data_IF_332737955703
#
_entry.id   IF_332737955703
#
_cell.length_a   1.000
_cell.length_b   1.000
_cell.length_c   1.000
_cell.angle_alpha   90.00
_cell.angle_beta   90.00
_cell.angle_gamma   90.00
#
_symmetry.space_group_name_H-M   'P 1'
#
loop_
_entity.id
_entity.type
_entity.pdbx_description
1 polymer ?
#
# COMPACT_ATOMS: atom_id res chain seq x y z
N UNK A 1 -10.05 34.25 -21.13
CA UNK A 1 -10.54 33.07 -20.00
C UNK A 1 -9.11 32.93 -19.84
N UNK A 2 -8.58 32.50 -18.55
CA UNK A 2 -7.74 32.05 -18.28
C UNK A 2 -7.39 30.54 -18.59
N UNK A 3 -6.63 30.03 -19.56
CA UNK A 3 -6.02 28.74 -20.16
C UNK A 3 -5.17 28.33 -18.72
N UNK A 4 -5.45 27.47 -17.91
CA UNK A 4 -4.67 27.07 -16.54
C UNK A 4 -4.99 25.54 -16.22
N UNK A 5 -4.50 24.37 -16.24
CA UNK A 5 -4.42 23.26 -16.02
C UNK A 5 -3.77 23.19 -14.77
N UNK A 6 -4.59 24.46 -14.20
CA UNK A 6 -3.14 24.38 -12.60
C UNK A 6 -4.33 23.24 -11.73
N UNK A 7 -5.27 22.58 -11.72
CA UNK A 7 -5.70 21.43 -10.98
C UNK A 7 -4.72 20.25 -11.23
N UNK A 8 -3.80 20.06 -12.31
CA UNK A 8 -3.42 18.40 -12.54
C UNK A 8 -1.27 18.68 -12.34
N UNK A 9 -1.40 19.71 -11.77
CA UNK A 9 -0.01 19.70 -11.45
C UNK A 9 0.05 19.48 -10.00
N UNK A 10 -1.12 19.57 -9.43
CA UNK A 10 -0.96 19.20 -8.08
C UNK A 10 -0.39 17.63 -7.33
N UNK A 11 1.23 17.50 -7.08
CA UNK A 11 1.81 16.43 -6.06
C UNK A 11 1.18 16.12 -5.18
N UNK A 12 0.52 15.26 -5.56
CA UNK A 12 -0.20 14.61 -4.28
C UNK A 12 0.47 13.60 -3.11
N UNK A 13 0.99 13.51 -1.76
CA UNK A 13 1.35 12.25 -1.43
C UNK A 13 0.64 11.79 0.15
N UNK A 14 -0.15 11.02 0.08
CA UNK A 14 -0.82 9.53 0.84
C UNK A 14 0.29 9.00 1.77
N UNK A 15 0.31 8.93 2.98
CA UNK A 15 0.91 8.40 3.39
C UNK A 15 0.67 7.40 4.67
N UNK A 16 0.71 6.23 4.84
CA UNK A 16 0.09 5.95 5.96
C UNK A 16 1.44 4.94 7.09
N UNK A 17 0.75 4.02 7.87
CA UNK A 17 2.02 3.36 9.10
C UNK A 17 2.72 2.76 8.13
N UNK A 18 2.33 1.42 7.12
CA UNK A 18 2.79 0.87 6.32
C UNK A 18 2.62 0.63 4.91
N UNK A 19 2.45 1.23 4.44
CA UNK A 19 1.77 1.56 2.87
C UNK A 19 1.07 0.29 2.71
N UNK A 20 0.66 -0.40 3.05
CA UNK A 20 -0.35 -1.33 2.27
C UNK A 20 -1.98 -1.19 2.16
N UNK A 21 -2.66 -0.94 3.08
CA UNK A 21 -3.93 -0.74 2.75
C UNK A 21 -4.20 1.29 2.73
N UNK A 22 -4.74 1.45 3.47
CA UNK A 22 -4.70 3.13 3.42
C UNK A 22 -4.47 3.80 2.23
N UNK A 23 -2.90 4.08 2.59
CA UNK A 23 -2.64 5.18 1.80
C UNK A 23 -2.69 3.85 0.32
N UNK A 24 -2.31 2.84 -0.09
CA UNK A 24 -2.71 1.99 -1.55
C UNK A 24 -3.98 2.49 -2.28
N UNK A 25 -5.04 2.58 -1.36
CA UNK A 25 -6.48 2.83 -1.88
C UNK A 25 -6.50 3.86 -2.03
N UNK A 26 -6.43 4.95 -1.08
CA UNK A 26 -6.58 6.47 -1.82
C UNK A 26 -5.82 7.01 -3.00
N UNK A 27 -4.28 6.24 -2.75
CA UNK A 27 -3.65 6.11 -4.38
C UNK A 27 -4.17 5.86 -5.69
N UNK A 28 -4.34 4.47 -5.55
CA UNK A 28 -5.60 4.06 -6.34
C UNK A 28 -6.51 4.34 -6.73
N UNK A 29 -7.20 5.37 -6.25
CA UNK A 29 -8.10 6.27 -6.41
C UNK A 29 -8.04 7.59 -7.00
N UNK A 30 -7.13 8.08 -6.26
CA UNK A 30 -6.80 9.77 -7.01
C UNK A 30 -5.95 9.50 -8.43
N UNK A 31 -5.00 8.11 -8.28
CA UNK A 31 -4.43 7.84 -9.78
C UNK A 31 -5.29 7.24 -11.07
N UNK A 32 -6.36 6.66 -10.66
CA UNK A 32 -7.45 6.43 -11.47
C UNK A 32 -8.54 8.17 -11.89
N UNK A 33 -8.20 8.75 -11.30
CA UNK A 33 -8.34 10.46 -11.61
C UNK A 33 -7.78 10.90 -12.31
N UNK A 34 -6.75 10.64 -12.29
CA UNK A 34 -5.20 11.52 -13.49
C UNK A 34 -4.58 12.52 -12.47
N UNK A 35 -4.91 12.21 -11.35
CA UNK A 35 -3.74 13.18 -10.03
C UNK A 35 -1.73 12.77 -10.25
N UNK A 36 -1.40 13.41 -10.20
CA UNK A 36 0.15 13.02 -10.20
C UNK A 36 0.21 13.06 -7.83
N UNK A 37 0.26 11.23 -8.00
CA UNK A 37 -0.02 11.21 -6.66
C UNK A 37 0.94 9.75 -6.17
N UNK A 38 1.70 10.01 -5.07
CA UNK A 38 2.68 9.09 -4.52
C UNK A 38 2.43 8.48 -3.51
N UNK A 39 2.15 7.08 -2.87
CA UNK A 39 2.20 6.37 -1.62
C UNK A 39 3.37 6.28 -0.70
N UNK A 40 3.17 6.34 0.94
CA UNK A 40 4.10 6.77 1.24
C UNK A 40 4.03 5.47 2.57
N UNK A 41 5.06 4.59 3.16
CA UNK A 41 5.29 4.54 4.85
C UNK A 41 5.82 5.21 6.11
N UNK A 42 5.04 5.17 7.02
CA UNK A 42 5.93 6.24 8.20
C UNK A 42 6.87 5.25 8.98
N UNK A 43 6.34 3.77 8.93
CA UNK A 43 7.42 3.41 9.84
C UNK A 43 8.96 2.91 9.51
N UNK A 44 9.53 1.99 10.34
CA UNK A 44 10.39 1.26 9.44
C UNK A 44 10.77 0.24 8.88
N UNK A 45 9.49 -0.39 9.31
CA UNK A 45 9.19 -1.84 8.95
C UNK A 45 7.22 -1.54 8.43
N UNK A 46 6.90 -2.73 7.28
CA UNK A 46 5.79 -3.05 6.67
C UNK A 46 5.47 -3.49 7.77
N UNK A 47 4.50 -3.73 8.44
CA UNK A 47 4.14 -4.21 9.21
C UNK A 47 2.52 -5.38 9.01
N UNK A 48 2.09 -6.57 8.39
CA UNK A 48 1.11 -7.23 8.28
C UNK A 48 0.57 -8.23 9.52
N UNK A 49 -0.61 -8.18 9.36
CA UNK A 49 -1.07 -9.31 10.22
C UNK A 49 -0.73 -10.20 10.28
N UNK A 50 -0.55 -11.32 11.19
CA UNK A 50 0.45 -12.73 10.86
C UNK A 50 -0.96 -13.39 11.29
N UNK A 51 -0.46 -15.04 11.78
CA UNK A 51 -1.22 -15.97 12.26
C UNK A 51 -1.87 -15.91 14.02
N UNK A 52 -1.51 -14.89 14.54
CA UNK A 52 -1.82 -14.43 15.88
C UNK A 52 -1.05 -12.77 16.00
N UNK A 53 -1.76 -12.27 16.95
CA UNK A 53 -1.26 -10.64 17.79
C UNK A 53 0.50 -11.00 17.39
N UNK A 54 0.62 -11.92 18.70
CA UNK A 54 2.13 -11.71 19.12
C UNK A 54 3.51 -12.66 18.21
N UNK A 55 2.87 -12.55 16.60
CA UNK A 55 3.64 -13.07 15.91
C UNK A 55 3.37 -12.07 14.30
N UNK A 56 3.26 -11.01 14.20
CA UNK A 56 3.02 -10.52 13.04
C UNK A 56 4.47 -10.33 11.85
N UNK A 57 3.89 -10.52 10.49
CA UNK A 57 5.06 -10.45 9.21
C UNK A 57 5.71 -8.88 9.22
N UNK A 58 6.81 -8.90 9.19
CA UNK A 58 7.37 -7.69 9.25
C UNK A 58 8.38 -7.54 8.10
N UNK A 59 8.59 -6.64 6.98
CA UNK A 59 9.41 -6.51 5.79
C UNK A 59 9.88 -5.17 6.02
N UNK A 60 11.11 -5.13 5.42
CA UNK A 60 11.80 -4.08 5.00
C UNK A 60 10.89 -3.34 4.07
N UNK A 61 11.20 -1.65 4.20
CA UNK A 61 11.08 -1.02 2.82
C UNK A 61 12.22 -1.48 1.79
N UNK A 62 11.49 -1.50 0.43
CA UNK A 62 12.35 -1.78 -0.07
C UNK A 62 11.90 -3.53 -0.96
N UNK A 63 11.21 -4.25 -0.29
CA UNK A 63 10.60 -5.82 -0.73
C UNK A 63 9.82 -5.66 -1.44
N UNK A 64 9.54 -6.06 -2.97
CA UNK A 64 8.41 -5.82 -3.16
C UNK A 64 7.10 -6.43 -3.01
N UNK A 65 5.84 -5.94 -3.40
CA UNK A 65 4.44 -6.48 -2.87
C UNK A 65 4.55 -7.97 -3.69
N UNK A 66 5.23 -8.39 -4.38
CA UNK A 66 5.11 -9.78 -5.23
C UNK A 66 5.66 -10.83 -4.47
N UNK A 67 6.96 -10.37 -3.62
CA UNK A 67 7.52 -11.12 -2.41
C UNK A 67 7.03 -11.52 -1.60
N UNK A 68 6.38 -9.92 -0.98
CA UNK A 68 5.84 -10.35 0.22
C UNK A 68 4.44 -11.52 0.02
N UNK A 69 3.87 -11.21 -0.83
CA UNK A 69 2.77 -12.07 -1.46
C UNK A 69 3.01 -13.34 -1.43
N UNK A 70 4.49 -13.76 -2.13
CA UNK A 70 4.67 -15.17 -2.32
C UNK A 70 5.24 -15.91 -0.66
N UNK A 71 5.94 -14.85 -0.16
CA UNK A 71 5.99 -15.00 1.35
C UNK A 71 5.18 -15.68 1.93
N UNK A 72 3.33 -14.91 2.15
CA UNK A 72 2.51 -15.16 2.81
C UNK A 72 1.91 -16.30 2.55
N UNK A 73 1.68 -16.26 0.85
CA UNK A 73 1.34 -17.49 0.66
C UNK A 73 1.84 -18.81 0.50
N UNK A 74 3.26 -18.63 0.97
CA UNK A 74 3.94 -19.89 1.22
C UNK A 74 3.86 -20.08 2.54
N UNK A 75 3.46 -19.36 3.67
CA UNK A 75 3.43 -18.77 5.30
C UNK A 75 2.33 -19.71 5.38
N UNK A 76 0.94 -19.12 4.75
CA UNK A 76 -0.57 -19.58 4.81
C UNK A 76 -0.93 -19.34 4.16
N UNK A 77 -1.55 -20.44 3.13
CA UNK A 77 -2.00 -20.35 1.95
C UNK A 77 -3.72 -20.02 1.89
N UNK A 78 -4.15 -20.41 3.43
CA UNK A 78 -5.46 -20.35 3.67
C UNK A 78 -6.02 -18.70 3.79
N UNK A 79 -4.86 -18.13 4.40
CA UNK A 79 -5.16 -16.90 5.55
C UNK A 79 -4.86 -16.04 4.59
N UNK A 80 -4.27 -15.86 4.23
CA UNK A 80 -3.69 -14.31 3.20
C UNK A 80 -4.55 -13.81 1.93
N UNK A 81 -4.70 -14.94 1.18
CA UNK A 81 -5.35 -14.46 -0.07
C UNK A 81 -7.16 -13.91 0.23
N UNK A 82 -7.46 -14.06 1.83
CA UNK A 82 -8.72 -13.55 2.30
C UNK A 82 -9.11 -12.89 3.17
N UNK A 83 -7.55 -12.09 3.29
CA UNK A 83 -7.44 -11.00 4.38
C UNK A 83 -7.37 -9.27 3.68
N UNK A 84 -7.79 -9.52 2.21
CA UNK A 84 -7.87 -8.13 1.65
C UNK A 84 -7.04 -7.40 1.12
N UNK A 85 -6.08 -7.84 1.98
CA UNK A 85 -4.58 -7.10 1.79
C UNK A 85 -3.82 -6.66 0.62
N UNK A 86 -4.03 -7.62 -0.57
CA UNK A 86 -3.90 -7.46 -2.39
C UNK A 86 -4.52 -7.14 -3.08
N UNK A 87 -5.94 -6.85 -2.66
CA UNK A 87 -6.81 -6.44 -3.65
C UNK A 87 -7.56 -4.89 -4.10
N UNK A 88 -6.69 -4.24 -3.77
CA UNK A 88 -6.29 -2.59 -4.28
C UNK A 88 -5.68 -2.69 -4.89
#
# INVERSE_FOLDING_TARGET
>A
MPSGNGLLDLKIAVICASNMNRSMEAHSFLSKRGFNVMSFGTNDKVKLPGQSIDKPNCYEFGVTYDEIYKDLVAKDHNLYPFLTIFSV
#
